data_IF_723658939205
#
_entry.id   IF_723658939205
#
_cell.length_a   1.000
_cell.length_b   1.000
_cell.length_c   1.000
_cell.angle_alpha   90.00
_cell.angle_beta   90.00
_cell.angle_gamma   90.00
#
_symmetry.space_group_name_H-M   'P 1'
#
loop_
_entity.id
_entity.type
_entity.pdbx_description
1 polymer ?
#
# COMPACT_ATOMS: atom_id res chain seq x y z
N UNK A 1 -13.53 -13.31 -6.70
CA UNK A 1 -12.28 -14.41 -6.71
C UNK A 1 -11.50 -14.49 -5.50
N UNK A 2 -11.41 -15.37 -4.85
CA UNK A 2 -11.02 -16.05 -3.21
C UNK A 2 -9.25 -14.93 -3.24
N UNK A 3 -9.27 -14.58 -2.67
CA UNK A 3 -7.73 -13.98 -2.21
C UNK A 3 -7.10 -14.84 -1.63
N UNK A 4 -5.73 -15.13 -2.23
CA UNK A 4 -4.60 -16.36 -1.60
C UNK A 4 -4.45 -15.80 -0.24
N UNK A 5 -4.57 -16.66 0.64
CA UNK A 5 -4.64 -16.40 1.96
C UNK A 5 -3.07 -15.99 2.68
N UNK A 6 -2.29 -16.88 1.72
CA UNK A 6 -0.85 -16.22 2.03
C UNK A 6 -0.44 -15.37 1.62
N UNK A 7 -1.07 -14.12 1.66
CA UNK A 7 -1.12 -12.44 1.24
C UNK A 7 -1.38 -12.06 2.45
N UNK A 8 -2.31 -12.40 3.65
CA UNK A 8 -2.64 -12.03 4.49
C UNK A 8 -1.64 -11.55 5.64
N UNK A 9 -0.59 -12.13 5.81
CA UNK A 9 0.80 -12.00 6.57
C UNK A 9 1.38 -10.45 6.45
N UNK A 10 1.65 -10.62 4.97
CA UNK A 10 2.66 -10.11 4.08
C UNK A 10 1.68 -8.55 4.39
N UNK A 11 0.78 -8.62 3.81
CA UNK A 11 0.17 -6.94 3.84
C UNK A 11 -0.66 -6.86 5.68
N UNK A 12 -0.96 -7.43 6.56
CA UNK A 12 -0.38 -7.21 7.93
C UNK A 12 0.63 -6.46 8.61
N UNK A 13 1.99 -7.36 8.00
CA UNK A 13 3.39 -6.92 8.43
C UNK A 13 3.59 -5.33 7.97
N UNK A 14 3.19 -5.16 6.57
CA UNK A 14 3.54 -3.77 6.09
C UNK A 14 2.73 -2.89 6.46
N UNK A 15 1.49 -2.88 7.16
CA UNK A 15 0.93 -2.11 7.79
C UNK A 15 1.57 -1.73 8.54
N UNK A 16 1.78 -2.59 9.94
CA UNK A 16 2.16 -2.73 10.99
C UNK A 16 4.04 -1.61 10.88
N UNK A 17 4.89 -2.27 9.51
CA UNK A 17 5.85 -1.93 9.77
C UNK A 17 5.50 -0.02 9.33
N UNK A 18 4.60 0.42 8.36
CA UNK A 18 3.96 1.35 8.28
C UNK A 18 3.91 2.36 9.09
N UNK A 19 3.10 1.56 10.10
CA UNK A 19 2.48 2.51 11.29
C UNK A 19 3.86 2.77 12.19
N UNK A 20 4.65 2.03 12.61
CA UNK A 20 5.68 2.75 13.31
C UNK A 20 6.38 3.49 12.51
N UNK A 21 6.69 3.61 11.24
CA UNK A 21 7.55 5.07 10.58
C UNK A 21 6.68 5.95 10.72
N UNK A 22 5.47 5.73 10.94
CA UNK A 22 4.61 6.85 11.17
C UNK A 22 4.28 7.70 12.51
N UNK A 23 4.60 6.59 13.16
CA UNK A 23 5.04 7.14 14.54
C UNK A 23 6.22 7.96 14.87
N UNK A 24 7.34 7.03 14.11
CA UNK A 24 8.66 7.76 14.81
C UNK A 24 8.52 8.93 13.67
N UNK A 25 7.69 9.09 12.64
CA UNK A 25 8.05 10.73 12.33
C UNK A 25 7.29 12.20 13.03
N UNK A 26 6.04 11.36 13.58
CA UNK A 26 5.17 11.83 15.01
C UNK A 26 6.07 12.60 16.00
N UNK A 27 6.84 11.69 16.34
CA UNK A 27 7.85 12.18 17.55
C UNK A 27 9.30 13.05 16.75
N UNK A 28 9.16 13.26 15.82
CA UNK A 28 10.22 14.42 14.92
C UNK A 28 12.11 13.23 14.82
N UNK A 29 11.16 12.42 14.61
CA UNK A 29 12.86 11.57 13.73
C UNK A 29 12.54 11.68 12.70
N UNK A 30 13.70 11.32 12.24
CA UNK A 30 14.18 11.26 10.62
C UNK A 30 14.07 10.09 10.17
N UNK A 31 13.12 9.36 9.40
CA UNK A 31 12.78 8.02 8.79
C UNK A 31 12.90 8.05 7.67
N UNK A 32 13.69 6.70 7.38
CA UNK A 32 13.91 6.13 5.75
C UNK A 32 12.86 6.15 5.00
N UNK A 33 11.85 6.76 4.36
CA UNK A 33 10.65 6.40 3.03
C UNK A 33 11.00 5.67 2.02
N UNK A 34 12.51 5.03 1.12
CA UNK A 34 12.41 4.21 0.77
C UNK A 34 11.55 3.31 0.35
N UNK A 35 10.39 2.72 1.22
CA UNK A 35 9.80 1.72 1.41
C UNK A 35 8.55 2.18 0.89
N UNK A 36 8.30 3.39 0.63
CA UNK A 36 6.82 4.21 0.28
C UNK A 36 7.47 4.09 -1.36
N UNK A 37 5.84 4.26 -2.01
CA UNK A 37 5.95 4.71 -3.46
C UNK A 37 6.52 5.89 -3.50
N UNK A 38 6.95 6.56 -4.58
CA UNK A 38 7.89 7.71 -5.20
C UNK A 38 6.67 8.88 -4.36
N UNK A 39 7.01 9.94 -4.09
CA UNK A 39 6.12 10.86 -3.84
C UNK A 39 5.15 11.72 -4.83
N UNK A 40 4.31 12.39 -5.13
CA UNK A 40 3.58 13.21 -6.02
C UNK A 40 4.03 14.26 -6.29
N UNK A 41 4.71 14.71 -5.75
CA UNK A 41 5.45 16.21 -5.52
C UNK A 41 6.71 16.31 -4.46
N UNK A 42 7.70 16.89 -5.29
CA UNK A 42 9.00 17.50 -4.29
C UNK A 42 8.67 18.18 -3.44
N UNK A 43 8.98 17.74 -2.24
CA UNK A 43 8.40 18.34 -0.92
C UNK A 43 7.23 17.43 -0.26
N UNK A 44 6.42 16.21 -0.69
CA UNK A 44 5.25 16.02 -0.35
C UNK A 44 5.70 15.43 1.31
N UNK A 45 4.92 16.10 2.29
CA UNK A 45 5.27 16.00 3.42
C UNK A 45 5.16 14.43 4.01
N UNK A 46 6.56 13.98 5.00
CA UNK A 46 6.53 12.46 5.10
C UNK A 46 5.98 11.68 5.64
N UNK A 47 5.08 12.27 7.16
CA UNK A 47 3.82 12.34 7.86
C UNK A 47 2.52 11.49 6.79
N UNK A 48 2.21 12.36 5.66
CA UNK A 48 0.96 12.88 4.65
C UNK A 48 0.89 11.81 3.90
N UNK A 49 2.67 11.34 3.38
CA UNK A 49 2.39 10.38 2.65
C UNK A 49 2.48 8.31 3.56
N UNK A 50 3.02 8.83 4.63
CA UNK A 50 2.64 7.54 5.65
C UNK A 50 1.63 7.13 5.72
N UNK A 51 0.59 8.51 5.90
CA UNK A 51 -0.47 7.91 6.85
C UNK A 51 -1.38 7.85 5.23
N UNK A 52 -1.06 8.49 3.70
CA UNK A 52 -2.02 7.61 3.06
C UNK A 52 -1.66 6.39 2.37
N UNK A 53 -0.30 5.81 2.56
CA UNK A 53 -0.16 4.46 2.43
C UNK A 53 -0.70 3.76 3.81
N UNK A 54 -0.92 4.10 4.84
CA UNK A 54 -1.11 3.50 5.77
C UNK A 54 -2.92 3.10 5.87
N UNK A 55 -3.72 4.26 5.30
CA UNK A 55 -5.13 4.04 4.70
C UNK A 55 -5.50 3.05 3.69
N UNK A 56 -4.26 3.22 2.42
CA UNK A 56 -4.46 1.83 2.05
C UNK A 56 -4.53 0.78 1.99
N UNK A 57 -3.46 0.51 2.93
CA UNK A 57 -3.58 -1.00 3.74
C UNK A 57 -4.27 -1.11 4.15
N UNK A 58 -4.65 -0.36 4.93
CA UNK A 58 -5.69 -0.61 5.87
C UNK A 58 -7.42 -0.80 4.88
N UNK A 59 -7.58 -0.37 3.77
CA UNK A 59 -8.58 -0.31 3.03
C UNK A 59 -8.07 -2.20 2.36
N UNK A 60 -7.35 -2.23 2.50
CA UNK A 60 -6.79 -3.79 1.73
C UNK A 60 -7.20 -5.04 2.71
N UNK A 61 -6.26 -4.25 3.75
CA UNK A 61 -6.56 -5.76 4.98
C UNK A 61 -8.52 -5.63 5.34
N UNK A 62 -9.34 -4.68 5.26
CA UNK A 62 -10.89 -4.91 5.10
C UNK A 62 -11.39 -5.57 4.09
N UNK A 63 -10.78 -5.18 2.73
CA UNK A 63 -11.39 -5.61 1.49
C UNK A 63 -10.78 -7.13 1.68
N UNK A 64 -9.66 -7.91 2.27
CA UNK A 64 -9.45 -8.88 2.24
C UNK A 64 -10.15 -10.27 2.08
N UNK A 65 -11.38 -10.44 2.45
CA UNK A 65 -12.24 -11.19 2.37
C UNK A 65 -13.31 -10.78 2.40
N UNK A 66 -13.43 -10.22 0.59
CA UNK A 66 -14.49 -9.70 0.22
C UNK A 66 -14.07 -9.83 -1.65
N UNK A 67 -15.14 -9.79 -2.36
CA UNK A 67 -15.15 -9.79 -3.67
C UNK A 67 -13.84 -8.18 -4.48
N UNK A 68 -14.00 -7.59 -3.59
CA UNK A 68 -13.26 -6.37 -3.86
C UNK A 68 -11.42 -6.03 -3.72
N UNK A 69 -11.08 -7.50 -3.23
CA UNK A 69 -9.79 -7.22 -2.83
C UNK A 69 -9.14 -8.04 -4.22
N UNK A 70 -7.43 -7.37 -4.23
CA UNK A 70 -6.76 -7.56 -5.78
C UNK A 70 -7.88 -6.84 -7.35
N UNK A 71 -8.40 -5.82 -6.75
CA UNK A 71 -8.95 -5.12 -7.94
C UNK A 71 -8.62 -3.31 -7.69
N UNK A 72 -8.43 -3.01 -8.96
CA UNK A 72 -8.06 -1.84 -8.77
C UNK A 72 -9.01 -0.98 -8.40
N UNK A 73 -8.66 0.08 -7.08
CA UNK A 73 -10.02 1.32 -6.80
C UNK A 73 -10.53 1.95 -7.39
N UNK A 74 -9.80 2.04 -8.61
CA UNK A 74 -9.98 3.40 -9.96
C UNK A 74 -11.00 2.93 -10.59
N UNK A 75 -10.75 1.04 -11.09
CA UNK A 75 -11.26 1.42 -12.75
C UNK A 75 -12.15 -0.62 -12.54
N UNK A 76 -11.82 -1.25 -11.21
CA UNK A 76 -12.08 -2.58 -10.70
C UNK A 76 -11.48 -3.81 -11.53
N UNK A 77 -10.61 -3.31 -12.50
CA UNK A 77 -9.60 -3.95 -13.15
C UNK A 77 -9.04 -4.99 -12.06
N UNK A 78 -8.84 -6.40 -12.48
CA UNK A 78 -8.34 -7.43 -11.44
C UNK A 78 -6.69 -6.82 -11.95
N UNK A 79 -5.82 -6.60 -10.13
CA UNK A 79 -4.95 -6.57 -10.20
C UNK A 79 -4.04 -8.08 -10.24
N UNK A 80 -2.80 -8.14 -11.81
CA UNK A 80 -1.84 -8.86 -11.66
C UNK A 80 -1.84 -9.49 -10.11
N UNK A 81 -1.56 -10.81 -10.36
CA UNK A 81 -1.18 -11.72 -9.04
C UNK A 81 -0.11 -11.91 -8.95
N UNK A 82 1.16 -11.60 -10.09
CA UNK A 82 2.41 -11.90 -9.32
C UNK A 82 2.68 -10.17 -9.00
N UNK A 83 2.27 -9.71 -9.27
CA UNK A 83 2.47 -7.83 -8.22
C UNK A 83 1.35 -8.40 -7.06
N UNK A 84 0.81 -9.00 -7.03
CA UNK A 84 0.19 -9.15 -6.04
C UNK A 84 0.49 -10.26 -4.78
N UNK A 85 1.29 -11.34 -5.37
CA UNK A 85 2.00 -11.99 -4.69
C UNK A 85 3.42 -11.05 -3.84
N UNK A 86 3.99 -9.91 -4.78
CA UNK A 86 5.15 -9.32 -3.86
C UNK A 86 4.64 -8.55 -3.20
N UNK A 87 3.35 -7.41 -3.79
CA UNK A 87 2.92 -6.43 -3.34
C UNK A 87 1.35 -6.30 -2.53
N UNK A 88 0.92 -7.17 -2.18
CA UNK A 88 -0.51 -7.37 -1.23
C UNK A 88 -1.03 -6.72 -0.93
N UNK A 89 -0.42 -4.94 -0.93
CA UNK A 89 -1.35 -3.48 -0.51
C UNK A 89 -1.29 -3.09 -1.93
N UNK A 90 -1.49 -3.64 -3.16
CA UNK A 90 -1.46 -2.78 -4.16
C UNK A 90 -2.87 -2.61 -4.75
N UNK A 91 -3.53 -1.49 -4.58
CA UNK A 91 -4.98 -0.78 -4.73
C UNK A 91 -5.20 -0.17 -6.06
N UNK A 92 -4.04 0.04 -7.28
CA UNK A 92 -4.53 0.63 -8.37
C UNK A 92 -3.40 -0.53 -9.47
N UNK A 93 -4.34 -0.35 -10.30
CA UNK A 93 -3.46 -1.46 -11.52
C UNK A 93 -2.28 -0.41 -12.51
N UNK A 94 -1.56 -0.81 -13.06
CA UNK A 94 -0.43 -0.17 -13.91
C UNK A 94 -0.46 1.52 -14.28
N UNK A 95 -2.24 1.49 -14.83
CA UNK A 95 -2.87 2.45 -15.97
C UNK A 95 -3.36 3.88 -14.66
N UNK A 96 -3.12 3.14 -13.54
CA UNK A 96 -3.82 4.34 -12.17
C UNK A 96 -3.01 3.95 -11.48
N UNK A 97 -2.18 3.54 -11.10
CA UNK A 97 -0.60 4.13 -10.46
C UNK A 97 -0.06 4.81 -10.87
N UNK A 98 0.48 5.87 -10.51
CA UNK A 98 1.32 7.25 -10.81
C UNK A 98 2.61 6.22 -10.32
N UNK A 99 3.37 5.92 -11.82
CA UNK A 99 4.46 5.54 -11.88
C UNK A 99 5.19 4.92 -10.26
N UNK A 100 4.77 3.50 -10.68
CA UNK A 100 5.85 3.01 -9.80
C UNK A 100 6.90 3.14 -10.76
N UNK A 101 8.40 3.44 -10.42
CA UNK A 101 9.37 3.28 -11.32
C UNK A 101 9.87 1.54 -10.87
N UNK A 102 10.11 1.06 -11.98
CA UNK A 102 10.97 -0.43 -12.03
C UNK A 102 12.48 -0.32 -11.23
#
# INVERSE_FOLDING_TARGET
>A
MMANPAWKPPLLRKGKEVAELLEAVLWGKEVDLACLPAPASPGEDPELRLRSFLEQIDRAIKAFDTDQYGRCECCGVDLDHLAMDQQPWLARCPAHTGRWAS
#
